data_IF_574974475783
#
_entry.id   IF_574974475783
#
_cell.length_a   1.000
_cell.length_b   1.000
_cell.length_c   1.000
_cell.angle_alpha   90.00
_cell.angle_beta   90.00
_cell.angle_gamma   90.00
#
_symmetry.space_group_name_H-M   'P 1'
#
loop_
_entity.id
_entity.type
_entity.pdbx_description
1 polymer ?
#
# COMPACT_ATOMS: atom_id res chain seq x y z
N UNK A 1 -31.29 -12.18 0.07
CA UNK A 1 -31.07 -11.85 -1.49
C UNK A 1 -30.09 -10.79 -1.94
N UNK A 2 -29.58 -10.15 -1.13
CA UNK A 2 -28.87 -8.29 -1.44
C UNK A 2 -27.23 -8.76 -1.63
N UNK A 3 -26.49 -10.26 -0.85
CA UNK A 3 -25.10 -9.83 -0.73
C UNK A 3 -24.32 -9.81 -1.41
N UNK A 4 -24.86 -10.64 -3.13
CA UNK A 4 -24.42 -10.81 -4.36
C UNK A 4 -23.82 -9.96 -4.96
N UNK A 5 -24.64 -9.00 -5.12
CA UNK A 5 -24.33 -7.97 -5.94
C UNK A 5 -23.29 -6.57 -5.70
N UNK A 6 -23.44 -6.59 -4.00
CA UNK A 6 -22.00 -5.65 -3.59
C UNK A 6 -20.88 -6.04 -3.51
N UNK A 7 -20.36 -7.66 -3.58
CA UNK A 7 -19.27 -8.23 -3.72
C UNK A 7 -18.66 -8.08 -5.42
N UNK A 8 -19.74 -7.85 -6.19
CA UNK A 8 -18.89 -7.88 -6.87
C UNK A 8 -18.53 -6.59 -8.06
N UNK A 9 -19.00 -5.72 -7.03
CA UNK A 9 -18.67 -3.62 -6.87
C UNK A 9 -17.37 -3.80 -6.03
N UNK A 10 -17.25 -4.30 -5.00
CA UNK A 10 -16.71 -3.52 -4.08
C UNK A 10 -15.09 -4.98 -3.91
N UNK A 11 -14.75 -4.87 -4.61
CA UNK A 11 -13.24 -5.77 -3.71
C UNK A 11 -12.56 -4.94 -3.80
N UNK A 12 -11.45 -5.59 -2.70
CA UNK A 12 -10.27 -5.06 -2.68
C UNK A 12 -9.03 -5.15 -3.81
N UNK A 13 -8.61 -3.77 -4.15
CA UNK A 13 -7.49 -3.71 -5.09
C UNK A 13 -6.38 -5.04 -4.96
N UNK A 14 -5.86 -5.49 -5.59
CA UNK A 14 -4.53 -6.60 -5.63
C UNK A 14 -4.13 -5.87 -6.38
N UNK A 15 -3.18 -4.92 -5.82
CA UNK A 15 -1.87 -4.42 -6.89
C UNK A 15 -0.19 -4.83 -6.19
N UNK A 16 -0.03 -5.52 -7.08
CA UNK A 16 1.54 -5.56 -7.18
C UNK A 16 2.36 -4.84 -6.86
N UNK A 17 2.30 -3.71 -7.74
CA UNK A 17 2.69 -2.22 -7.60
C UNK A 17 2.18 -1.52 -6.41
N UNK A 18 1.17 -1.17 -5.95
CA UNK A 18 0.36 -0.73 -5.33
C UNK A 18 1.37 -0.52 -3.49
N UNK A 19 1.61 -1.86 -3.32
CA UNK A 19 1.52 -2.31 -1.68
C UNK A 19 2.95 -2.07 -1.38
N UNK A 20 4.23 -2.29 -2.59
CA UNK A 20 5.44 -1.75 -2.35
C UNK A 20 5.82 -0.04 -1.98
N UNK A 21 4.87 0.91 -2.72
CA UNK A 21 5.09 2.20 -2.58
C UNK A 21 4.52 2.53 -1.31
N UNK A 22 2.93 2.51 -0.74
CA UNK A 22 2.68 2.51 0.63
C UNK A 22 3.38 2.06 1.56
N UNK A 23 4.49 0.88 2.12
CA UNK A 23 4.94 0.01 2.91
C UNK A 23 6.19 1.58 2.73
N UNK A 24 6.93 1.55 1.54
CA UNK A 24 7.94 2.75 1.70
C UNK A 24 7.60 4.05 1.90
N UNK A 25 6.59 4.40 1.98
CA UNK A 25 5.90 5.64 1.87
C UNK A 25 5.89 6.15 3.49
N UNK A 26 5.08 5.06 4.11
CA UNK A 26 4.51 4.59 5.50
C UNK A 26 5.91 4.33 6.30
N UNK A 27 6.67 3.74 6.06
CA UNK A 27 7.91 3.81 6.87
C UNK A 27 8.95 4.53 6.38
N UNK A 28 9.38 5.63 5.68
CA UNK A 28 9.74 7.31 5.33
C UNK A 28 9.24 7.82 6.46
N UNK A 29 7.92 7.96 6.39
CA UNK A 29 7.32 8.98 7.27
C UNK A 29 7.71 8.68 8.60
N UNK A 30 7.48 7.39 9.54
CA UNK A 30 7.43 6.68 10.68
C UNK A 30 8.44 5.21 10.61
N UNK A 31 9.15 4.66 11.52
CA UNK A 31 9.43 3.65 11.64
C UNK A 31 8.49 2.87 12.40
N UNK A 32 8.04 1.72 12.04
CA UNK A 32 7.08 0.83 12.22
C UNK A 32 7.17 -0.18 12.12
N UNK A 33 6.75 -1.09 12.81
CA UNK A 33 6.60 -2.64 12.52
C UNK A 33 5.06 -2.97 11.72
N UNK A 34 5.50 -4.64 11.03
CA UNK A 34 4.27 -4.86 10.28
C UNK A 34 2.91 -4.56 10.47
N UNK A 35 2.20 -5.17 11.91
CA UNK A 35 1.16 -4.66 12.39
C UNK A 35 0.64 -3.39 12.32
N UNK A 36 1.14 -2.27 12.59
CA UNK A 36 1.11 -1.03 12.48
C UNK A 36 1.34 -0.52 11.65
N UNK A 37 1.68 -0.41 10.09
CA UNK A 37 1.95 -0.51 8.94
C UNK A 37 0.64 -0.78 8.77
N UNK A 38 0.11 -2.37 8.50
CA UNK A 38 -1.49 -2.66 8.23
C UNK A 38 -2.34 -2.08 8.93
N UNK A 39 -2.41 -1.31 9.85
CA UNK A 39 -3.82 -0.55 11.04
C UNK A 39 -3.60 1.08 10.18
N UNK A 40 -2.18 1.63 9.44
CA UNK A 40 -2.07 2.51 8.98
C UNK A 40 -2.37 2.33 7.77
N UNK A 41 -2.06 1.83 6.82
CA UNK A 41 -2.78 1.11 5.36
C UNK A 41 -4.36 1.60 4.86
N UNK A 42 -4.74 0.59 6.29
CA UNK A 42 -6.02 0.49 6.29
C UNK A 42 -6.56 1.83 6.94
N UNK A 43 -6.04 2.80 7.22
CA UNK A 43 -6.69 4.15 7.52
C UNK A 43 -6.53 4.86 6.63
N UNK A 44 -5.33 4.67 5.59
CA UNK A 44 -5.20 5.50 4.17
C UNK A 44 -5.85 5.22 3.09
N UNK A 45 -6.22 3.80 3.20
CA UNK A 45 -6.81 3.82 1.95
C UNK A 45 -8.32 2.70 2.64
N UNK A 46 -8.61 2.58 3.14
CA UNK A 46 -10.52 1.92 3.75
C UNK A 46 -10.24 0.07 3.09
N UNK A 47 -11.23 -0.10 2.81
CA UNK A 47 -11.40 -1.22 2.18
C UNK A 47 -11.06 -1.32 1.05
N UNK A 48 -10.55 -0.49 0.46
CA UNK A 48 -10.10 -0.80 -1.17
C UNK A 48 -8.72 -1.42 -0.91
N UNK A 49 -8.01 -1.35 -0.21
CA UNK A 49 -6.54 -2.09 0.24
C UNK A 49 -6.46 -3.15 1.50
N UNK A 50 -6.47 -4.59 1.50
CA UNK A 50 -7.11 -5.34 1.88
C UNK A 50 -5.22 -6.16 1.99
N UNK A 51 -4.82 -5.64 3.47
CA UNK A 51 -3.28 -5.79 3.86
C UNK A 51 -3.55 -6.86 4.64
N UNK A 52 -2.99 -7.97 4.86
CA UNK A 52 -2.86 -8.81 5.98
C UNK A 52 -1.32 -9.55 6.67
N UNK A 53 -1.11 -10.22 6.98
CA UNK A 53 0.05 -10.86 7.35
C UNK A 53 0.89 -11.64 6.35
N UNK A 54 -0.20 -12.95 6.25
CA UNK A 54 0.49 -13.69 4.82
C UNK A 54 1.15 -12.49 3.75
N UNK A 55 0.20 -11.09 3.44
CA UNK A 55 0.83 -10.41 2.62
C UNK A 55 2.48 -9.66 2.31
N UNK A 56 2.04 -8.96 4.22
CA UNK A 56 2.85 -7.71 4.84
C UNK A 56 4.32 -8.26 4.86
N UNK A 57 4.47 -9.36 5.81
CA UNK A 57 5.78 -9.85 6.27
C UNK A 57 6.58 -10.34 4.89
N UNK A 58 5.93 -10.97 3.89
CA UNK A 58 7.12 -11.70 2.74
C UNK A 58 7.08 -9.99 1.92
N UNK A 59 6.55 -9.49 2.00
CA UNK A 59 6.77 -8.10 1.15
C UNK A 59 8.19 -7.74 1.95
N UNK A 60 7.58 -7.28 3.31
CA UNK A 60 8.90 -6.42 4.40
C UNK A 60 10.16 -7.18 4.19
N UNK A 61 10.06 -8.71 4.57
CA UNK A 61 11.31 -9.07 4.27
C UNK A 61 11.99 -9.19 2.64
N UNK A 62 11.13 -9.39 1.70
CA UNK A 62 11.66 -8.42 -0.27
C UNK A 62 12.04 -7.32 0.28
N UNK A 63 11.85 -6.22 0.86
CA UNK A 63 12.51 -5.19 0.64
C UNK A 63 13.45 -4.47 1.87
N UNK A 64 13.13 -5.56 2.75
CA UNK A 64 14.48 -4.99 3.50
C UNK A 64 16.14 -6.56 2.62
N UNK A 65 15.24 -7.86 1.80
CA UNK A 65 17.00 -8.19 1.26
C UNK A 65 16.90 -7.19 0.37
N UNK A 66 16.37 -6.62 -0.38
CA UNK A 66 16.30 -5.50 -1.47
C UNK A 66 17.57 -4.47 -1.02
N UNK A 67 17.82 -4.34 0.09
CA UNK A 67 18.26 -2.59 0.94
C UNK A 67 17.49 -1.74 0.68
N UNK A 68 16.16 -2.10 0.45
CA UNK A 68 15.14 -0.77 1.23
C UNK A 68 14.42 -0.14 2.02
N UNK A 69 15.10 -1.04 2.85
CA UNK A 69 14.52 -1.42 4.43
C UNK A 69 15.98 -1.49 5.50
N UNK A 70 15.42 -1.50 6.38
CA UNK A 70 16.63 -1.77 7.72
C UNK A 70 15.87 -2.51 8.94
N UNK A 71 15.70 -3.32 9.43
CA UNK A 71 15.10 -4.13 10.35
C UNK A 71 16.15 -4.30 11.83
N UNK A 72 15.21 -3.51 12.48
CA UNK A 72 15.56 -3.76 14.19
C UNK A 72 14.25 -4.42 14.99
N UNK A 73 15.01 -4.88 16.13
CA UNK A 73 14.31 -5.87 17.03
C UNK A 73 14.20 -4.57 18.36
N UNK A 74 12.83 -4.18 18.45
CA UNK A 74 11.99 -3.56 19.46
C UNK A 74 12.84 -3.20 20.60
N UNK A 75 13.30 -4.88 21.40
CA UNK A 75 14.10 -5.01 22.31
C UNK A 75 15.05 -6.12 22.12
N UNK A 76 16.18 -5.84 22.92
CA UNK A 76 17.39 -6.55 22.27
C UNK A 76 17.18 -7.93 22.96
N UNK A 77 17.00 -8.25 23.81
CA UNK A 77 16.97 -9.55 24.52
C UNK A 77 15.48 -10.28 24.56
N UNK A 78 14.11 -9.32 24.16
CA UNK A 78 12.79 -9.93 24.02
C UNK A 78 12.58 -9.46 22.41
N UNK A 79 13.02 -10.49 21.90
CA UNK A 79 12.47 -9.81 20.14
C UNK A 79 11.15 -9.96 19.92
N UNK A 80 10.36 -9.32 20.19
CA UNK A 80 8.55 -9.14 20.45
C UNK A 80 8.11 -8.57 18.86
N UNK A 81 9.15 -7.54 18.54
CA UNK A 81 8.32 -6.84 17.29
C UNK A 81 9.70 -6.47 15.95
N UNK A 82 9.93 -6.65 15.09
CA UNK A 82 10.88 -5.82 14.03
C UNK A 82 10.28 -4.87 13.96
N UNK A 83 11.14 -3.83 14.15
CA UNK A 83 11.20 -1.91 13.70
C UNK A 83 11.39 -1.90 12.10
N UNK A 84 11.04 -1.62 11.10
CA UNK A 84 11.49 -1.15 10.43
C UNK A 84 11.41 0.16 10.20
N UNK A 85 12.61 0.79 8.90
CA UNK A 85 13.34 1.88 8.57
C UNK A 85 13.47 1.85 7.56
N UNK A 86 13.12 3.14 6.56
CA UNK A 86 13.79 3.06 4.92
C UNK A 86 15.26 3.47 5.39
N UNK A 87 15.95 2.73 3.61
CA UNK A 87 17.12 3.34 3.91
C UNK A 87 17.37 4.36 2.66
N UNK A 88 18.44 5.10 2.56
CA UNK A 88 18.57 6.13 1.54
C UNK A 88 18.21 5.25 0.36
N UNK A 89 18.98 4.32 0.06
CA UNK A 89 18.36 3.77 -1.64
C UNK A 89 17.27 3.54 -1.54
N UNK A 90 16.16 3.24 -0.14
CA UNK A 90 14.53 2.84 -0.54
C UNK A 90 14.01 4.27 -0.65
N UNK A 91 14.50 5.36 -0.25
CA UNK A 91 13.88 6.96 -0.44
C UNK A 91 14.32 7.07 -1.97
N UNK A 92 15.45 6.96 -2.25
CA UNK A 92 15.20 7.12 -3.95
C UNK A 92 14.59 6.24 -4.82
N UNK A 93 14.36 4.54 -4.15
CA UNK A 93 13.65 3.86 -4.78
C UNK A 93 12.02 4.74 -4.85
N UNK A 94 11.90 4.76 -3.77
CA UNK A 94 10.16 5.35 -3.93
C UNK A 94 10.39 6.63 -4.84
N UNK A 95 11.15 7.70 -4.75
CA UNK A 95 11.29 8.99 -5.04
C UNK A 95 11.40 8.50 -6.60
N UNK A 96 11.49 7.73 -7.13
CA UNK A 96 11.46 6.60 -8.75
C UNK A 96 10.23 6.41 -8.95
N UNK A 97 9.91 5.12 -7.93
CA UNK A 97 8.32 4.83 -8.05
C UNK A 97 7.34 5.63 -8.18
N UNK A 98 7.06 6.68 -7.30
CA UNK A 98 6.38 8.01 -7.41
C UNK A 98 6.30 8.71 -8.40
N UNK A 99 7.66 8.87 -9.29
CA UNK A 99 7.03 9.64 -10.48
C UNK A 99 6.90 9.22 -11.77
N UNK A 100 7.24 7.52 -11.64
CA UNK A 100 6.71 6.60 -12.59
C UNK A 100 5.08 6.39 -12.61
N UNK A 101 4.81 6.21 -11.35
CA UNK A 101 3.55 6.12 -10.89
C UNK A 101 2.34 7.60 -11.28
N UNK A 102 3.15 8.80 -10.88
CA UNK A 102 1.85 9.70 -11.19
C UNK A 102 1.23 9.68 -12.40
N UNK A 103 1.86 9.63 -13.64
CA UNK A 103 1.00 9.84 -14.74
C UNK A 103 0.13 8.83 -14.87
N UNK A 104 0.29 7.30 -14.72
CA UNK A 104 -0.36 6.76 -14.52
C UNK A 104 -1.95 6.39 -14.13
N UNK A 105 -1.12 6.74 -12.32
CA UNK A 105 -2.35 7.54 -11.74
C UNK A 105 -3.49 8.89 -11.94
N UNK A 106 -2.84 9.78 -13.17
CA UNK A 106 -3.64 10.93 -13.34
C UNK A 106 -4.58 10.13 -14.99
N UNK A 107 -3.87 9.31 -15.30
CA UNK A 107 -4.84 8.49 -16.35
C UNK A 107 -6.18 7.56 -15.49
N UNK A 108 -5.47 7.18 -14.89
CA UNK A 108 -6.38 6.30 -13.77
C UNK A 108 -7.40 7.09 -13.44
N UNK A 109 -7.54 7.80 -13.03
CA UNK A 109 -8.41 8.69 -11.99
C UNK A 109 -9.44 9.57 -13.62
N UNK A 110 -8.90 9.77 -14.34
CA UNK A 110 -9.54 10.31 -15.23
C UNK A 110 -10.60 9.41 -15.90
N UNK A 111 -9.91 8.31 -16.68
CA UNK A 111 -10.87 6.99 -16.94
C UNK A 111 -11.59 7.06 -15.74
N UNK A 112 -11.38 6.41 -14.84
CA UNK A 112 -12.80 6.52 -13.40
C UNK A 112 -13.90 7.42 -13.65
N UNK A 113 -13.40 8.86 -13.75
CA UNK A 113 -14.44 9.73 -14.05
C UNK A 113 -15.07 9.77 -14.66
N UNK A 114 -14.01 9.50 -16.21
CA UNK A 114 -15.28 9.36 -17.22
C UNK A 114 -16.29 8.51 -17.63
N UNK A 115 -16.17 7.62 -16.77
CA UNK A 115 -17.19 5.91 -16.65
C UNK A 115 -18.08 6.44 -15.89
N UNK A 116 -18.04 7.01 -14.88
CA UNK A 116 -18.74 7.45 -13.76
C UNK A 116 -19.52 8.15 -14.74
N UNK A 117 -19.36 9.16 -15.23
CA UNK A 117 -20.06 10.04 -15.67
C UNK A 117 -20.57 9.68 -17.22
N UNK A 118 -20.25 8.64 -17.83
CA UNK A 118 -21.15 7.40 -18.93
C UNK A 118 -22.21 6.51 -17.99
N UNK A 119 -21.67 5.86 -16.74
CA UNK A 119 -22.44 5.14 -16.35
C UNK A 119 -23.54 5.62 -15.05
N UNK A 120 -23.49 7.20 -14.89
CA UNK A 120 -24.19 7.52 -14.16
C UNK A 120 -24.89 9.33 -14.03
N UNK A 121 -24.21 9.59 -15.29
CA UNK A 121 -24.42 11.12 -15.47
C UNK A 121 -25.88 10.43 -16.85
N UNK A 122 -26.91 10.85 -16.26
CA UNK A 122 -28.32 10.57 -16.83
C UNK A 122 -28.14 12.32 -17.19
N UNK A 123 -28.54 12.67 -18.71
CA UNK A 123 -29.01 13.42 -19.49
C UNK A 123 -30.28 14.02 -18.23
N UNK A 124 -30.26 15.44 -17.90
CA UNK A 124 -30.95 15.91 -17.41
C UNK A 124 -32.07 16.17 -18.64
#
# INVERSE_FOLDING_TARGET
MARRVDEIVRGPVKSKTLFPVLILHLVDRRADHGYGLMQRIEVLCGDLVAVNTNKIYPLLRRLEERGFLNATWEHPTRRSRRIYRITPEGEERLERIKAGMLPYLDVLVKAVSDLKRELYGKAC
#
